data_IF_067098595569
#
_entry.id   IF_067098595569
#
_cell.length_a   1.000
_cell.length_b   1.000
_cell.length_c   1.000
_cell.angle_alpha   90.00
_cell.angle_beta   90.00
_cell.angle_gamma   90.00
#
_symmetry.space_group_name_H-M   'P 1'
#
loop_
_entity.id
_entity.type
_entity.pdbx_description
1 polymer ?
#
# COMPACT_ATOMS: atom_id res chain seq x y z
N UNK A 19 4.68 -18.76 -7.77
CA UNK A 19 3.78 -19.24 -6.67
C UNK A 19 2.29 -19.06 -7.00
N UNK A 20 1.44 -20.04 -6.60
CA UNK A 20 -0.01 -20.01 -6.85
C UNK A 20 -0.61 -18.61 -6.75
N UNK A 21 -1.26 -18.17 -7.83
CA UNK A 21 -1.89 -16.85 -7.86
C UNK A 21 -2.84 -16.74 -6.65
N UNK A 22 -2.40 -16.05 -5.59
CA UNK A 22 -3.20 -15.86 -4.37
C UNK A 22 -3.92 -14.50 -4.27
N UNK A 23 -4.80 -14.33 -3.25
CA UNK A 23 -5.56 -13.10 -3.02
C UNK A 23 -4.96 -12.19 -1.94
N UNK A 24 -5.22 -10.89 -2.06
CA UNK A 24 -4.72 -9.90 -1.12
C UNK A 24 -5.76 -9.68 -0.02
N UNK A 25 -5.64 -10.52 1.01
CA UNK A 25 -6.48 -10.53 2.20
C UNK A 25 -5.85 -9.59 3.20
N UNK A 26 -6.62 -9.15 4.19
CA UNK A 26 -6.05 -8.27 5.21
C UNK A 26 -4.82 -8.93 5.81
N UNK A 27 -4.86 -10.25 6.03
CA UNK A 27 -3.69 -10.93 6.60
C UNK A 27 -2.44 -10.59 5.79
N UNK A 28 -2.49 -10.97 4.51
CA UNK A 28 -1.40 -10.76 3.57
C UNK A 28 -0.88 -9.32 3.58
N UNK A 29 -1.82 -8.38 3.54
CA UNK A 29 -1.57 -6.95 3.49
C UNK A 29 -0.71 -6.40 4.61
N UNK A 30 -0.68 -7.12 5.72
CA UNK A 30 0.12 -6.70 6.88
C UNK A 30 1.44 -7.45 6.89
N UNK A 31 1.36 -8.77 6.76
CA UNK A 31 2.55 -9.62 6.75
C UNK A 31 3.55 -8.98 5.81
N UNK A 32 3.00 -8.58 4.66
CA UNK A 32 3.74 -7.95 3.58
C UNK A 32 4.07 -6.50 3.90
N UNK A 33 3.11 -5.80 4.49
CA UNK A 33 3.29 -4.41 4.85
C UNK A 33 4.41 -4.31 5.88
N UNK A 34 4.46 -5.32 6.76
CA UNK A 34 5.45 -5.44 7.84
C UNK A 34 6.81 -5.70 7.26
N UNK A 35 6.88 -6.79 6.52
CA UNK A 35 8.09 -7.23 5.86
C UNK A 35 8.88 -6.10 5.17
N UNK A 36 8.16 -5.12 4.64
CA UNK A 36 8.74 -3.97 3.94
C UNK A 36 9.37 -2.94 4.86
N UNK A 37 9.00 -2.96 6.13
CA UNK A 37 9.58 -2.01 7.05
C UNK A 37 10.85 -2.62 7.65
N UNK A 38 10.70 -3.79 8.27
CA UNK A 38 11.81 -4.49 8.92
C UNK A 38 12.96 -5.02 8.03
N UNK A 39 12.84 -4.86 6.71
CA UNK A 39 13.87 -5.31 5.74
C UNK A 39 13.80 -4.50 4.43
N UNK A 40 13.84 -3.17 4.54
CA UNK A 40 13.77 -2.35 3.34
C UNK A 40 13.62 -0.84 3.48
N UNK A 41 14.15 -0.13 2.48
CA UNK A 41 14.13 1.32 2.46
C UNK A 41 12.99 1.97 1.70
N UNK A 42 11.79 1.41 1.83
CA UNK A 42 10.61 1.99 1.17
C UNK A 42 10.16 3.22 1.98
N UNK A 43 10.45 3.15 3.28
CA UNK A 43 10.12 4.22 4.20
C UNK A 43 10.82 5.53 3.80
N UNK A 44 10.01 6.47 3.33
CA UNK A 44 10.51 7.77 2.93
C UNK A 44 10.61 7.95 1.44
N UNK A 45 11.15 6.93 0.77
CA UNK A 45 11.37 6.87 -0.69
C UNK A 45 10.33 7.65 -1.51
N UNK A 46 10.75 8.63 -2.29
CA UNK A 46 9.81 9.44 -3.08
C UNK A 46 8.93 8.56 -3.97
N UNK A 47 7.66 8.92 -4.10
CA UNK A 47 6.78 8.12 -4.93
C UNK A 47 6.61 8.59 -6.37
N UNK A 48 6.60 7.58 -7.24
CA UNK A 48 6.44 7.67 -8.69
C UNK A 48 5.62 6.44 -9.10
N UNK A 49 4.79 6.61 -10.12
CA UNK A 49 3.98 5.52 -10.64
C UNK A 49 4.85 4.32 -11.04
N UNK A 50 5.94 4.61 -11.76
CA UNK A 50 6.90 3.60 -12.23
C UNK A 50 7.54 2.82 -11.10
N UNK A 51 7.83 3.52 -10.01
CA UNK A 51 8.45 2.84 -8.90
C UNK A 51 7.48 1.90 -8.26
N UNK A 52 6.24 2.38 -8.10
CA UNK A 52 5.20 1.56 -7.50
C UNK A 52 5.03 0.28 -8.28
N UNK A 53 5.02 0.42 -9.61
CA UNK A 53 4.87 -0.68 -10.53
C UNK A 53 5.93 -1.74 -10.41
N UNK A 54 7.17 -1.34 -10.16
CA UNK A 54 8.19 -2.38 -10.09
C UNK A 54 8.07 -3.10 -8.77
N UNK A 55 7.55 -2.38 -7.77
CA UNK A 55 7.30 -2.92 -6.45
C UNK A 55 6.14 -3.88 -6.64
N UNK A 56 5.02 -3.36 -7.12
CA UNK A 56 3.83 -4.17 -7.41
C UNK A 56 4.17 -5.40 -8.27
N UNK A 57 4.89 -5.21 -9.37
CA UNK A 57 5.24 -6.35 -10.23
C UNK A 57 6.12 -7.36 -9.48
N UNK A 58 7.05 -6.85 -8.68
CA UNK A 58 7.96 -7.68 -7.90
C UNK A 58 7.21 -8.59 -6.93
N UNK A 59 6.43 -7.97 -6.04
CA UNK A 59 5.62 -8.68 -5.04
C UNK A 59 4.84 -9.79 -5.72
N UNK A 60 4.10 -9.41 -6.75
CA UNK A 60 3.30 -10.31 -7.57
C UNK A 60 4.12 -11.53 -7.99
N UNK A 61 5.40 -11.32 -8.29
CA UNK A 61 6.23 -12.45 -8.69
C UNK A 61 6.76 -13.16 -7.49
N UNK A 62 7.37 -12.41 -6.57
CA UNK A 62 7.90 -12.95 -5.31
C UNK A 62 6.78 -13.70 -4.54
N UNK A 63 5.89 -12.95 -3.90
CA UNK A 63 4.81 -13.56 -3.14
C UNK A 63 3.62 -14.09 -3.94
N UNK A 64 3.34 -13.50 -5.10
CA UNK A 64 2.23 -13.99 -5.91
C UNK A 64 0.90 -13.24 -5.97
N UNK A 65 0.86 -12.02 -5.44
CA UNK A 65 -0.38 -11.26 -5.45
C UNK A 65 -0.53 -10.44 -6.72
N UNK A 66 -1.62 -10.69 -7.43
CA UNK A 66 -1.92 -9.96 -8.66
C UNK A 66 -1.87 -8.45 -8.36
N UNK A 67 -0.97 -7.71 -9.04
CA UNK A 67 -0.67 -6.28 -8.96
C UNK A 67 -1.76 -5.27 -9.29
N UNK A 68 -2.82 -5.23 -8.49
CA UNK A 68 -3.91 -4.28 -8.71
C UNK A 68 -4.58 -3.90 -7.41
N UNK A 69 -3.89 -4.17 -6.31
CA UNK A 69 -4.37 -3.90 -4.97
C UNK A 69 -3.82 -2.62 -4.37
N UNK A 70 -2.61 -2.22 -4.82
CA UNK A 70 -1.97 -1.03 -4.26
C UNK A 70 -2.49 0.32 -4.69
N UNK A 71 -3.78 0.55 -4.51
CA UNK A 71 -4.35 1.83 -4.87
C UNK A 71 -4.50 2.72 -3.64
N UNK A 72 -4.29 4.02 -3.84
CA UNK A 72 -4.46 4.99 -2.77
C UNK A 72 -5.64 5.93 -3.12
N UNK A 73 -6.11 6.71 -2.15
CA UNK A 73 -7.21 7.61 -2.42
C UNK A 73 -6.74 8.70 -3.33
N UNK A 74 -7.68 9.34 -4.04
CA UNK A 74 -7.30 10.43 -4.93
C UNK A 74 -6.99 11.62 -4.02
N UNK A 75 -6.09 12.51 -4.45
CA UNK A 75 -5.75 13.69 -3.65
C UNK A 75 -6.72 14.87 -3.72
N UNK A 76 -6.30 16.07 -3.29
CA UNK A 76 -5.00 16.49 -2.73
C UNK A 76 -4.73 15.99 -1.32
N UNK A 77 -3.51 16.21 -0.85
CA UNK A 77 -3.15 15.81 0.50
C UNK A 77 -2.56 14.43 0.68
N UNK A 78 -3.02 13.70 1.71
CA UNK A 78 -2.51 12.35 1.96
C UNK A 78 -3.32 11.30 1.22
N UNK A 79 -2.60 10.33 0.69
CA UNK A 79 -3.19 9.25 -0.05
C UNK A 79 -3.22 7.99 0.82
N UNK A 80 -4.41 7.71 1.35
CA UNK A 80 -4.65 6.57 2.21
C UNK A 80 -4.91 5.31 1.35
N UNK A 81 -4.28 4.16 1.69
CA UNK A 81 -4.51 2.95 0.89
C UNK A 81 -5.95 2.41 0.93
N UNK A 82 -6.43 1.96 -0.23
CA UNK A 82 -7.78 1.42 -0.38
C UNK A 82 -7.93 0.00 0.21
N UNK A 83 -6.80 -0.69 0.35
CA UNK A 83 -6.72 -2.04 0.91
C UNK A 83 -6.43 -1.95 2.40
N UNK A 84 -7.38 -2.40 3.21
CA UNK A 84 -7.22 -2.38 4.65
C UNK A 84 -6.21 -3.45 4.97
N UNK A 85 -5.24 -3.10 5.81
CA UNK A 85 -4.23 -4.06 6.17
C UNK A 85 -2.94 -3.51 5.67
N UNK A 86 -2.96 -2.98 4.45
CA UNK A 86 -1.80 -2.36 3.82
C UNK A 86 -1.59 -1.07 4.62
N UNK A 87 -0.46 -0.99 5.34
CA UNK A 87 -0.13 0.14 6.20
C UNK A 87 0.95 1.06 5.65
N UNK A 88 0.67 1.82 4.60
CA UNK A 88 1.62 2.77 4.00
C UNK A 88 0.74 3.73 3.30
N UNK A 89 0.87 5.01 3.63
CA UNK A 89 0.08 6.03 2.96
C UNK A 89 1.12 6.80 2.17
N UNK A 90 0.66 7.77 1.38
CA UNK A 90 1.58 8.58 0.60
C UNK A 90 1.37 10.01 1.09
N UNK A 91 2.40 10.56 1.72
CA UNK A 91 2.31 11.92 2.25
C UNK A 91 3.18 12.93 1.49
N UNK A 92 2.76 14.20 1.51
CA UNK A 92 3.51 15.25 0.84
C UNK A 92 4.66 15.79 1.74
N UNK A 124 2.79 17.40 -7.28
CA UNK A 124 2.52 16.84 -5.92
C UNK A 124 3.50 15.73 -5.56
N UNK A 125 4.64 16.09 -4.99
CA UNK A 125 5.62 15.07 -4.64
C UNK A 125 5.25 14.33 -3.36
N UNK A 126 5.22 13.00 -3.45
CA UNK A 126 4.84 12.13 -2.33
C UNK A 126 5.88 11.10 -1.90
N UNK A 127 5.78 10.65 -0.65
CA UNK A 127 6.70 9.65 -0.09
C UNK A 127 5.95 8.43 0.46
N UNK A 128 6.63 7.29 0.51
CA UNK A 128 6.05 6.05 1.01
C UNK A 128 6.19 6.07 2.52
N UNK A 129 5.21 6.66 3.19
CA UNK A 129 5.21 6.77 4.65
C UNK A 129 4.38 5.70 5.35
N UNK A 130 5.05 4.85 6.13
CA UNK A 130 4.41 3.79 6.92
C UNK A 130 3.54 4.43 8.02
N UNK A 131 2.65 3.66 8.64
CA UNK A 131 1.77 4.19 9.69
C UNK A 131 0.94 3.02 10.10
N UNK A 132 1.14 2.51 11.32
CA UNK A 132 0.37 1.33 11.77
C UNK A 132 -1.03 1.50 12.34
N UNK A 133 -1.49 2.75 12.50
CA UNK A 133 -2.85 2.96 12.95
C UNK A 133 -3.70 2.67 11.72
N UNK A 134 -3.03 2.29 10.62
CA UNK A 134 -3.66 1.95 9.33
C UNK A 134 -4.07 0.52 9.25
N UNK A 135 -3.45 -0.28 10.12
CA UNK A 135 -3.71 -1.71 10.23
C UNK A 135 -4.98 -1.92 11.05
N UNK A 136 -5.50 -0.84 11.62
CA UNK A 136 -6.69 -0.91 12.44
C UNK A 136 -7.72 0.09 11.96
N UNK A 137 -7.27 1.24 11.47
CA UNK A 137 -8.21 2.25 11.00
C UNK A 137 -8.33 2.21 9.49
N UNK A 138 -9.51 1.85 8.99
CA UNK A 138 -9.68 1.85 7.54
C UNK A 138 -10.04 3.29 7.16
N UNK A 139 -9.02 4.15 7.17
CA UNK A 139 -9.21 5.56 6.88
C UNK A 139 -9.88 5.75 5.55
N UNK A 140 -9.23 5.34 4.47
CA UNK A 140 -9.77 5.47 3.12
C UNK A 140 -11.25 5.14 2.98
N UNK A 141 -11.77 4.19 3.75
CA UNK A 141 -13.20 3.93 3.66
C UNK A 141 -13.95 5.00 4.43
N UNK A 142 -13.36 5.52 5.50
CA UNK A 142 -14.02 6.55 6.28
C UNK A 142 -14.28 7.77 5.41
N UNK A 143 -13.23 8.23 4.70
CA UNK A 143 -13.29 9.42 3.81
C UNK A 143 -14.06 9.20 2.53
N UNK A 144 -13.67 8.18 1.77
CA UNK A 144 -14.33 7.89 0.50
C UNK A 144 -15.19 6.64 0.56
N UNK A 145 -16.40 6.74 1.14
CA UNK A 145 -17.27 5.55 1.23
C UNK A 145 -17.76 5.05 -0.13
N UNK A 146 -17.71 5.95 -1.12
CA UNK A 146 -18.12 5.68 -2.50
C UNK A 146 -17.31 4.53 -3.07
N UNK A 147 -16.00 4.56 -2.83
CA UNK A 147 -15.06 3.54 -3.33
C UNK A 147 -15.29 2.12 -2.82
N UNK A 148 -16.06 2.00 -1.74
CA UNK A 148 -16.31 0.70 -1.13
C UNK A 148 -17.76 0.21 -1.21
#
# INVERSE_FOLDING_TARGET
>A
GSLEAQEEEEVGFPVTPQVPLRPMTYKAAVDLSHFLKEKGGLEGLIHSQRRQDILDLWIYHTQGYFPDWQNYTPGPGVRYPLTFGWCYKLVPVEPDKVEEANKGENTSLLHPVSLHGMDDPEREVLEWRFDSRLAFHHVARELHPEYFKNC
#
